data_IF_164524827882
#
_entry.id   IF_164524827882
#
_cell.length_a   1.000
_cell.length_b   1.000
_cell.length_c   1.000
_cell.angle_alpha   90.00
_cell.angle_beta   90.00
_cell.angle_gamma   90.00
#
_symmetry.space_group_name_H-M   'P 1'
#
loop_
_entity.id
_entity.type
_entity.pdbx_description
1 polymer ?
#
# COMPACT_ATOMS: atom_id res chain seq x y z
N UNK A 1 -6.27 -3.90 -23.13
CA UNK A 1 -7.30 -3.56 -21.61
C UNK A 1 -6.45 -4.49 -20.50
N UNK A 2 -5.42 -3.67 -19.73
CA UNK A 2 -4.58 -4.38 -18.69
C UNK A 2 -5.60 -5.10 -17.58
N UNK A 3 -5.88 -6.36 -17.32
CA UNK A 3 -6.67 -6.44 -16.16
C UNK A 3 -5.76 -6.66 -15.07
N UNK A 4 -6.06 -5.51 -14.35
CA UNK A 4 -5.78 -5.25 -13.04
C UNK A 4 -6.16 -6.69 -11.95
N UNK A 5 -5.66 -7.46 -12.15
CA UNK A 5 -5.57 -8.78 -10.77
C UNK A 5 -5.73 -8.38 -9.75
N UNK A 6 -6.72 -8.04 -9.13
CA UNK A 6 -6.79 -7.60 -7.31
C UNK A 6 -6.52 -8.93 -7.26
N UNK A 7 -5.79 -8.88 -6.71
CA UNK A 7 -5.41 -10.07 -5.95
C UNK A 7 -5.80 -9.71 -4.47
N UNK A 8 -6.94 -10.13 -3.98
CA UNK A 8 -7.65 -9.55 -2.82
C UNK A 8 -6.97 -10.91 -1.85
N UNK A 9 -5.62 -10.68 -1.37
CA UNK A 9 -5.03 -11.79 -0.24
C UNK A 9 -6.43 -12.16 0.62
N UNK A 10 -6.61 -13.44 0.40
CA UNK A 10 -7.33 -14.42 0.98
C UNK A 10 -7.25 -14.28 2.85
N UNK A 11 -7.92 -13.44 3.72
CA UNK A 11 -7.81 -13.76 5.19
C UNK A 11 -7.62 -15.08 5.47
N UNK A 12 -6.77 -15.86 5.66
CA UNK A 12 -6.39 -16.80 6.02
C UNK A 12 -5.15 -17.26 7.39
N UNK A 13 -5.41 -16.64 8.11
CA UNK A 13 -4.84 -16.83 9.63
C UNK A 13 -4.00 -16.27 10.08
N UNK A 14 -4.61 -15.89 11.71
CA UNK A 14 -3.59 -14.81 12.59
C UNK A 14 -2.65 -14.58 12.39
N UNK A 15 -1.70 -14.13 10.92
CA UNK A 15 -0.18 -14.06 10.70
C UNK A 15 -0.24 -12.50 10.78
N UNK A 16 0.41 -12.34 11.76
CA UNK A 16 0.87 -10.64 12.27
C UNK A 16 2.09 -10.29 10.88
N UNK A 17 1.67 -10.06 9.82
CA UNK A 17 2.39 -9.53 8.96
C UNK A 17 3.26 -7.95 9.20
N UNK A 18 4.77 -7.88 9.01
CA UNK A 18 5.35 -6.22 9.65
C UNK A 18 5.13 -5.65 8.37
N UNK A 19 4.86 -4.24 8.33
CA UNK A 19 5.20 -3.27 7.64
C UNK A 19 6.53 -3.08 6.55
N UNK A 20 7.19 -3.07 5.93
CA UNK A 20 8.60 -2.58 5.77
C UNK A 20 8.79 -1.12 6.07
N UNK A 21 7.63 -0.37 5.69
CA UNK A 21 8.02 1.44 5.71
C UNK A 21 7.80 2.04 7.31
N UNK A 22 6.79 1.13 8.02
CA UNK A 22 6.62 1.56 9.43
C UNK A 22 6.88 0.42 10.87
N UNK A 23 7.42 -0.63 10.22
CA UNK A 23 7.85 -1.64 11.31
C UNK A 23 6.52 -2.27 11.77
N UNK A 24 5.82 -1.63 11.53
CA UNK A 24 4.05 -1.81 12.70
C UNK A 24 3.87 -3.40 12.37
N UNK A 25 3.46 -3.95 13.42
CA UNK A 25 2.35 -5.72 13.09
C UNK A 25 1.14 -5.12 12.95
N UNK A 26 1.06 -5.68 11.50
CA UNK A 26 -0.30 -5.40 10.67
C UNK A 26 -1.02 -6.76 10.63
N UNK A 27 -2.50 -6.87 10.36
CA UNK A 27 -3.44 -8.02 9.79
C UNK A 27 -3.29 -7.97 8.05
N UNK A 28 -2.96 -7.14 7.52
CA UNK A 28 -2.80 -7.18 5.98
C UNK A 28 -1.58 -6.16 5.40
N UNK A 29 -0.83 -6.82 4.45
CA UNK A 29 0.10 -6.11 3.87
C UNK A 29 -0.69 -5.94 2.56
N UNK A 30 -0.15 -4.37 1.78
CA UNK A 30 -0.59 -4.00 0.19
C UNK A 30 0.36 -4.22 -0.69
N UNK A 31 0.60 -3.56 -1.52
CA UNK A 31 1.73 -3.66 -2.55
C UNK A 31 2.93 -2.80 -1.65
N UNK A 32 4.38 -3.40 -2.66
CA UNK A 32 5.32 -3.23 -1.55
C UNK A 32 5.66 -3.37 0.02
N UNK A 33 4.73 -4.75 0.57
CA UNK A 33 5.34 -5.20 1.98
C UNK A 33 5.18 -3.85 2.86
N UNK A 34 3.70 -2.91 2.36
CA UNK A 34 3.44 -1.60 2.71
C UNK A 34 1.89 -1.77 3.63
N UNK A 35 1.88 -1.22 4.75
CA UNK A 35 0.66 -1.11 5.12
C UNK A 35 -0.43 -0.28 4.41
N UNK A 36 -1.65 0.09 4.55
CA UNK A 36 -2.44 0.67 4.02
C UNK A 36 -1.96 2.73 4.25
N UNK A 37 -1.87 2.80 6.13
CA UNK A 37 -1.14 4.36 6.07
C UNK A 37 0.14 4.46 5.83
N UNK A 38 1.51 3.40 5.16
CA UNK A 38 2.51 3.88 4.28
C UNK A 38 2.19 3.57 3.28
N UNK A 39 1.41 2.66 2.23
CA UNK A 39 1.28 3.43 0.85
C UNK A 39 0.37 4.65 0.59
N UNK A 40 -0.75 4.87 1.78
CA UNK A 40 -1.69 6.25 1.57
C UNK A 40 0.06 7.28 1.42
N UNK A 41 0.37 7.35 2.34
CA UNK A 41 1.95 8.86 2.71
C UNK A 41 2.31 8.59 1.06
N UNK A 42 2.48 7.44 0.79
CA UNK A 42 3.63 7.99 -0.80
C UNK A 42 2.87 7.95 -1.85
N UNK A 43 1.83 7.68 -1.65
CA UNK A 43 -0.13 8.18 -2.60
C UNK A 43 0.48 9.32 -2.79
N UNK A 44 0.09 9.83 -1.42
CA UNK A 44 -0.16 11.78 -1.11
C UNK A 44 1.31 12.30 -1.96
N UNK A 45 2.21 11.56 -1.90
CA UNK A 45 3.24 12.16 -2.40
C UNK A 45 3.76 12.45 -3.58
N UNK A 46 3.18 11.07 -4.44
CA UNK A 46 2.72 11.51 -5.91
C UNK A 46 1.60 12.65 -6.14
N UNK A 47 0.60 12.14 -5.88
CA UNK A 47 -0.50 13.68 -6.21
C UNK A 47 0.33 15.02 -5.92
N UNK A 48 1.50 15.07 -4.86
CA UNK A 48 1.81 16.37 -4.96
C UNK A 48 2.35 16.72 -5.83
N UNK A 49 3.43 15.76 -6.45
CA UNK A 49 4.60 15.79 -7.15
C UNK A 49 3.65 16.24 -9.13
N UNK A 50 3.01 15.74 -8.71
CA UNK A 50 1.83 15.44 -9.76
C UNK A 50 1.14 16.78 -10.61
N UNK A 51 0.24 17.42 -9.12
CA UNK A 51 -0.25 18.81 -8.98
C UNK A 51 0.85 19.66 -9.66
N UNK A 52 2.43 19.44 -8.82
CA UNK A 52 3.14 20.92 -9.04
C UNK A 52 3.71 21.19 -10.34
N UNK A 53 3.20 19.87 -11.63
CA UNK A 53 3.26 19.92 -13.04
C UNK A 53 2.21 20.33 -13.77
N UNK A 54 1.19 20.04 -13.32
CA UNK A 54 -0.31 20.78 -13.89
C UNK A 54 0.04 22.11 -13.99
N UNK A 55 0.41 22.81 -13.54
CA UNK A 55 0.36 24.82 -13.91
C UNK A 55 1.10 25.12 -14.80
#
# INVERSE_FOLDING_TARGET
MYLLEEQQTQSKGDYILICAGCRSKVAQLYQYDLCKSCLSKTFQRLIKVIDSVRK
#
